data_IF_200677882599
#
_entry.id   IF_200677882599
#
_cell.length_a   1.000
_cell.length_b   1.000
_cell.length_c   1.000
_cell.angle_alpha   90.00
_cell.angle_beta   90.00
_cell.angle_gamma   90.00
#
_symmetry.space_group_name_H-M   'P 1'
#
loop_
_entity.id
_entity.type
_entity.pdbx_description
1 polymer ?
#
# COMPACT_ATOMS: atom_id res chain seq x y z
N UNK A 1 -17.89 14.93 35.04
CA UNK A 1 -16.06 14.71 35.23
C UNK A 1 -16.13 13.23 34.28
N UNK A 2 -16.87 12.48 34.62
CA UNK A 2 -16.29 11.10 33.94
C UNK A 2 -16.79 11.39 32.36
N UNK A 3 -18.22 11.57 31.93
CA UNK A 3 -18.29 12.31 30.48
C UNK A 3 -17.55 13.21 30.29
N UNK A 4 -17.03 13.57 30.61
CA UNK A 4 -15.88 14.74 30.40
C UNK A 4 -14.60 14.21 29.75
N UNK A 5 -14.36 13.47 30.60
CA UNK A 5 -12.87 12.40 29.89
C UNK A 5 -13.26 11.62 28.89
N UNK A 6 -14.41 10.98 28.56
CA UNK A 6 -15.06 10.31 27.52
C UNK A 6 -15.10 11.21 26.55
N UNK A 7 -15.90 12.79 26.46
CA UNK A 7 -15.79 13.00 25.53
C UNK A 7 -14.83 13.74 24.95
N UNK A 8 -13.66 14.18 25.58
CA UNK A 8 -12.02 14.49 25.08
C UNK A 8 -11.39 13.30 24.41
N UNK A 9 -12.03 12.21 25.42
CA UNK A 9 -10.89 11.20 24.42
C UNK A 9 -11.55 10.76 22.94
N UNK A 10 -13.04 10.99 22.73
CA UNK A 10 -13.70 10.60 21.61
C UNK A 10 -13.34 11.74 20.30
N UNK A 11 -13.31 13.09 21.23
CA UNK A 11 -12.64 14.26 20.31
C UNK A 11 -11.20 13.77 19.85
N UNK A 12 -10.29 13.43 20.39
CA UNK A 12 -9.33 13.46 20.08
C UNK A 12 -8.62 12.03 20.69
N UNK A 13 -8.53 10.73 19.96
CA UNK A 13 -8.24 9.89 20.20
C UNK A 13 -6.68 9.22 20.72
N UNK A 14 -5.96 10.59 20.14
CA UNK A 14 -4.37 10.64 20.62
C UNK A 14 -4.05 11.68 21.78
N UNK A 15 -5.31 11.81 22.92
CA UNK A 15 -4.67 12.74 24.17
C UNK A 15 -3.73 11.86 25.12
N UNK A 16 -3.10 12.66 26.02
CA UNK A 16 -2.51 11.66 26.72
C UNK A 16 -3.12 12.09 28.18
N UNK A 17 -2.47 11.43 28.91
CA UNK A 17 -3.29 11.50 30.38
C UNK A 17 -3.25 12.97 31.00
N UNK A 18 -1.80 13.44 30.99
CA UNK A 18 -1.52 14.77 31.52
C UNK A 18 -1.86 15.70 30.93
N UNK A 19 -2.89 15.60 29.73
CA UNK A 19 -3.51 16.70 29.38
C UNK A 19 -4.83 16.88 29.88
N UNK A 20 -5.47 15.71 29.68
CA UNK A 20 -6.76 15.16 30.65
C UNK A 20 -6.91 15.86 32.22
N UNK A 21 -5.37 15.52 32.66
CA UNK A 21 -5.56 15.91 33.83
C UNK A 21 -5.64 17.26 34.07
N UNK A 22 -4.70 18.30 33.10
CA UNK A 22 -4.36 19.50 33.17
C UNK A 22 -6.18 20.25 32.71
N UNK A 23 -6.88 19.98 31.81
CA UNK A 23 -7.61 20.36 31.29
C UNK A 23 -9.35 20.17 32.07
N UNK A 24 -9.37 19.13 32.91
CA UNK A 24 -10.32 18.63 33.81
C UNK A 24 -9.96 18.74 35.19
N UNK A 25 -8.75 19.60 35.35
CA UNK A 25 -8.10 19.58 37.09
C UNK A 25 -8.54 18.19 37.93
N UNK A 26 -8.14 17.20 37.14
CA UNK A 26 -8.55 15.97 38.21
C UNK A 26 -7.46 15.08 38.24
N UNK A 27 -7.36 14.75 39.53
CA UNK A 27 -5.54 13.79 39.64
C UNK A 27 -5.44 12.82 38.62
N UNK A 28 -4.27 12.47 37.63
CA UNK A 28 -3.76 11.52 37.37
C UNK A 28 -3.98 10.56 37.20
N UNK A 29 -3.61 10.13 38.53
CA UNK A 29 -4.94 8.86 38.86
C UNK A 29 -6.16 8.75 39.24
N UNK A 30 -6.83 9.57 39.13
CA UNK A 30 -8.73 9.14 38.91
C UNK A 30 -8.32 8.85 37.50
N UNK A 31 -7.99 10.02 36.22
CA UNK A 31 -8.05 10.26 35.04
C UNK A 31 -7.66 8.43 34.62
N UNK A 32 -6.46 8.08 34.94
CA UNK A 32 -6.10 6.64 34.79
C UNK A 32 -7.20 5.44 35.06
N UNK A 33 -7.46 5.76 36.28
CA UNK A 33 -8.59 4.73 36.66
C UNK A 33 -9.81 4.75 36.07
N UNK A 34 -10.63 6.06 35.27
CA UNK A 34 -11.50 6.24 34.78
C UNK A 34 -11.20 5.61 33.41
N UNK A 35 -10.17 5.67 32.52
CA UNK A 35 -9.90 5.11 31.44
C UNK A 35 -9.59 3.57 31.46
N UNK A 36 -8.76 3.10 32.26
CA UNK A 36 -8.95 1.80 32.18
C UNK A 36 -9.88 0.93 32.82
N UNK A 37 -10.72 1.19 34.38
CA UNK A 37 -11.33 0.48 35.15
C UNK A 37 -12.83 0.38 34.53
N UNK A 38 -13.08 1.69 34.26
CA UNK A 38 -14.13 2.26 34.12
C UNK A 38 -15.10 2.23 32.73
N UNK A 39 -14.06 2.29 31.78
CA UNK A 39 -14.15 2.64 30.10
C UNK A 39 -13.51 1.30 29.66
N UNK A 40 -12.79 0.69 29.95
CA UNK A 40 -12.30 0.18 29.72
C UNK A 40 -10.75 0.37 28.45
N UNK A 41 -10.49 1.29 28.11
CA UNK A 41 -10.12 1.57 26.96
C UNK A 41 -8.27 0.98 27.33
N UNK A 42 -8.03 0.52 25.52
CA UNK A 42 -6.38 -0.33 25.78
C UNK A 42 -5.76 1.31 24.99
N UNK A 43 -4.66 1.39 25.39
CA UNK A 43 -3.51 2.16 24.84
C UNK A 43 -3.13 1.04 23.23
N UNK A 44 -3.24 1.79 22.30
CA UNK A 44 -2.35 1.06 20.91
C UNK A 44 -1.72 2.02 20.13
N UNK A 45 -0.66 1.26 19.53
CA UNK A 45 0.43 2.06 18.96
C UNK A 45 -0.72 1.88 17.63
N UNK A 46 -0.47 3.38 17.20
CA UNK A 46 -0.93 3.71 15.82
C UNK A 46 -0.15 2.77 14.60
N UNK A 47 -1.30 2.29 13.79
CA UNK A 47 -0.22 1.78 12.06
C UNK A 47 0.45 2.37 11.64
N UNK A 48 1.52 1.95 10.99
CA UNK A 48 2.49 2.94 10.23
C UNK A 48 1.39 2.88 8.78
N UNK A 49 1.63 4.48 8.22
CA UNK A 49 1.13 4.39 7.06
C UNK A 49 1.89 5.11 6.01
N UNK A 50 1.80 4.34 4.88
CA UNK A 50 3.19 4.74 3.90
C UNK A 50 3.55 6.33 3.71
N UNK A 51 2.19 7.18 3.33
CA UNK A 51 1.98 8.35 3.03
C UNK A 51 0.80 9.16 3.45
N UNK A 52 0.96 10.63 3.75
CA UNK A 52 -0.27 11.13 4.10
C UNK A 52 -1.18 11.62 2.54
N UNK A 53 -2.12 10.95 2.87
CA UNK A 53 -3.03 11.08 1.38
C UNK A 53 -3.59 12.45 1.51
N UNK A 54 -3.59 13.14 0.44
CA UNK A 54 -4.89 13.99 0.13
C UNK A 54 -6.08 13.55 -0.14
N UNK A 55 -6.91 14.68 0.00
CA UNK A 55 -8.46 14.02 0.02
C UNK A 55 -8.70 13.83 -2.05
N UNK A 56 -8.17 14.53 -2.78
CA UNK A 56 -8.08 14.23 -3.55
C UNK A 56 -7.66 12.71 -4.51
N UNK A 57 -6.73 12.37 -3.89
CA UNK A 57 -5.75 11.14 -3.77
C UNK A 57 -6.81 10.51 -3.47
N UNK A 58 -6.99 10.09 -2.39
CA UNK A 58 -7.59 9.31 -1.61
C UNK A 58 -9.15 9.09 -2.02
N UNK A 59 -9.95 9.98 -2.17
CA UNK A 59 -10.96 9.42 -2.38
C UNK A 59 -11.21 9.93 -4.23
N UNK A 60 -11.07 10.14 -4.97
CA UNK A 60 -10.73 10.08 -6.41
C UNK A 60 -10.54 9.37 -7.07
N UNK A 61 -9.07 8.85 -6.55
CA UNK A 61 -8.22 7.81 -7.20
C UNK A 61 -8.17 6.33 -6.84
N UNK A 62 -8.15 6.33 -5.49
CA UNK A 62 -8.53 4.95 -4.64
C UNK A 62 -9.68 4.19 -4.69
N UNK A 63 -10.92 5.31 -4.31
CA UNK A 63 -12.07 4.45 -4.00
C UNK A 63 -12.54 4.50 -5.42
N UNK A 64 -12.59 5.42 -6.73
CA UNK A 64 -12.89 4.99 -7.48
C UNK A 64 -12.11 3.63 -8.59
N UNK A 65 -11.07 3.05 -8.14
CA UNK A 65 -10.30 2.18 -8.97
C UNK A 65 -10.79 1.05 -8.22
N UNK A 66 -10.94 1.32 -6.89
CA UNK A 66 -11.40 -0.25 -6.06
C UNK A 66 -12.59 -0.40 -5.92
N UNK A 67 -13.24 0.29 -6.48
CA UNK A 67 -14.74 -0.04 -6.90
C UNK A 67 -15.21 -0.09 -8.02
N UNK A 68 -14.23 0.32 -9.42
CA UNK A 68 -14.26 -0.13 -10.81
C UNK A 68 -13.74 -1.78 -10.87
N UNK A 69 -12.74 -1.97 -9.81
CA UNK A 69 -12.24 -3.45 -9.70
C UNK A 69 -13.02 -4.77 -9.10
N UNK A 70 -14.10 -4.00 -8.65
CA UNK A 70 -14.97 -4.65 -7.44
C UNK A 70 -16.08 -5.09 -8.63
N UNK A 71 -15.90 -4.09 -9.62
CA UNK A 71 -17.66 -4.17 -10.37
C UNK A 71 -17.74 -4.65 -11.88
N UNK A 72 -16.12 -5.31 -12.29
CA UNK A 72 -15.85 -5.40 -13.01
C UNK A 72 -15.78 -7.15 -13.39
N UNK A 73 -16.84 -7.88 -13.72
CA UNK A 73 -17.01 -9.21 -14.39
C UNK A 73 -15.48 -9.27 -14.44
N UNK A 74 -15.13 -10.77 -14.28
CA UNK A 74 -13.52 -11.10 -14.75
C UNK A 74 -13.99 -11.24 -16.83
N UNK A 75 -13.01 -10.37 -17.10
CA UNK A 75 -12.83 -9.76 -18.93
C UNK A 75 -12.66 -11.44 -19.30
N UNK A 76 -13.70 -11.94 -20.19
CA UNK A 76 -13.15 -12.92 -21.39
C UNK A 76 -11.85 -11.90 -22.19
N UNK A 77 -11.07 -13.06 -22.38
CA UNK A 77 -9.49 -12.43 -23.29
C UNK A 77 -10.35 -12.04 -24.36
N UNK A 78 -11.36 -12.23 -25.11
CA UNK A 78 -11.43 -11.25 -26.52
C UNK A 78 -12.22 -9.65 -25.75
N UNK A 79 -12.27 -9.20 -24.75
CA UNK A 79 -12.03 -7.78 -24.13
C UNK A 79 -11.22 -6.99 -23.80
N UNK A 80 -9.98 -7.91 -23.34
CA UNK A 80 -8.46 -7.23 -23.12
C UNK A 80 -8.16 -7.15 -24.16
N UNK A 81 -8.27 -8.24 -25.34
CA UNK A 81 -7.68 -7.40 -26.92
C UNK A 81 -7.46 -6.08 -27.03
N UNK A 82 -8.84 -5.39 -26.71
CA UNK A 82 -9.03 -4.01 -26.93
C UNK A 82 -8.79 -2.96 -26.01
N UNK A 83 -6.82 -2.62 -26.25
CA UNK A 83 -6.71 -2.04 -25.24
C UNK A 83 -5.74 -1.10 -26.14
N UNK A 84 -6.85 0.00 -26.62
CA UNK A 84 -6.00 1.83 -26.30
C UNK A 84 -6.99 2.57 -26.74
N UNK A 85 -7.39 3.44 -25.23
CA UNK A 85 -8.02 4.49 -25.66
C UNK A 85 -7.20 5.64 -25.41
N UNK A 86 -7.00 6.47 -26.41
CA UNK A 86 -6.55 8.01 -26.52
C UNK A 86 -6.33 8.70 -26.06
N UNK A 87 -7.18 8.52 -25.00
CA UNK A 87 -7.40 9.73 -23.71
C UNK A 87 -6.89 9.54 -22.58
N UNK A 88 -5.68 8.61 -21.99
CA UNK A 88 -5.39 7.83 -20.27
C UNK A 88 -3.89 9.17 -20.81
N UNK A 89 -4.13 9.71 -19.74
CA UNK A 89 -2.75 10.65 -19.70
C UNK A 89 -1.72 10.02 -19.39
N UNK A 90 -0.51 10.27 -19.02
CA UNK A 90 0.80 9.80 -19.64
C UNK A 90 1.24 9.81 -17.87
N UNK A 91 1.92 8.49 -17.27
CA UNK A 91 2.26 8.81 -16.13
C UNK A 91 3.68 9.84 -15.70
N UNK A 92 3.65 10.37 -14.52
CA UNK A 92 4.23 11.40 -14.11
C UNK A 92 5.20 10.81 -13.39
N UNK A 93 6.44 11.68 -13.62
CA UNK A 93 7.54 10.59 -12.76
C UNK A 93 8.35 11.67 -12.49
N UNK A 94 8.15 11.62 -10.75
CA UNK A 94 9.03 12.54 -9.73
C UNK A 94 10.03 11.69 -9.45
N UNK A 95 11.22 12.76 -9.58
CA UNK A 95 12.18 11.86 -8.98
C UNK A 95 12.76 12.47 -7.17
N UNK A 96 12.91 12.16 -6.45
CA UNK A 96 13.43 12.13 -4.97
C UNK A 96 14.18 11.00 -4.64
N UNK A 97 16.10 11.49 -4.74
CA UNK A 97 17.25 10.49 -4.41
C UNK A 97 17.31 10.73 -2.83
N UNK A 98 16.90 9.21 -2.02
CA UNK A 98 17.44 9.30 -0.86
C UNK A 98 18.50 8.49 -0.95
N UNK A 99 19.57 9.05 -0.51
CA UNK A 99 20.76 8.37 -0.76
C UNK A 99 20.71 7.31 0.74
N UNK A 100 20.85 5.64 0.84
CA UNK A 100 21.48 4.89 1.75
C UNK A 100 22.32 4.30 1.08
N UNK A 101 23.12 4.01 2.19
CA UNK A 101 24.68 3.38 1.53
C UNK A 101 25.13 2.09 1.80
N UNK A 102 25.58 1.47 0.67
CA UNK A 102 24.94 0.10 0.03
C UNK A 102 26.25 -1.17 0.46
N UNK A 103 26.99 -0.58 1.66
CA UNK A 103 27.48 -1.98 1.80
C UNK A 103 27.44 -2.81 2.42
N UNK A 104 26.34 -3.95 2.31
CA UNK A 104 25.95 -5.33 2.94
C UNK A 104 25.35 -5.90 1.38
N UNK A 105 26.58 -7.44 1.33
CA UNK A 105 26.06 -8.19 0.59
C UNK A 105 24.63 -8.97 -0.01
N UNK A 106 23.79 -8.01 -0.12
CA UNK A 106 22.40 -8.20 -0.40
C UNK A 106 21.86 -8.52 -2.12
N UNK A 107 21.92 -9.82 -2.81
CA UNK A 107 21.40 -9.87 -3.38
C UNK A 107 19.98 -9.35 -3.98
N UNK A 108 19.33 -8.66 -4.32
CA UNK A 108 17.91 -7.72 -4.25
C UNK A 108 17.45 -8.20 -5.69
N UNK A 109 16.74 -9.55 -5.60
CA UNK A 109 15.58 -9.22 -6.54
C UNK A 109 14.85 -7.67 -6.71
N UNK A 110 15.16 -7.64 -7.87
CA UNK A 110 14.98 -5.94 -8.36
C UNK A 110 13.67 -5.97 -9.28
N UNK A 111 13.34 -6.97 -9.73
CA UNK A 111 11.84 -6.95 -10.63
C UNK A 111 11.23 -8.70 -10.18
N UNK A 112 10.03 -8.81 -9.61
CA UNK A 112 9.40 -9.98 -9.17
C UNK A 112 8.38 -10.46 -9.91
N UNK A 113 7.63 -10.66 -10.59
CA UNK A 113 6.45 -11.10 -11.58
C UNK A 113 5.56 -12.87 -10.60
N UNK A 114 4.56 -12.51 -10.29
CA UNK A 114 3.95 -13.58 -10.02
C UNK A 114 2.70 -13.88 -10.94
N UNK A 115 2.15 -15.06 -11.02
CA UNK A 115 0.85 -15.31 -11.69
C UNK A 115 0.44 -16.06 -10.25
N UNK A 116 -0.81 -16.70 -10.58
CA UNK A 116 -1.88 -17.75 -9.55
C UNK A 116 -0.85 -18.85 -9.08
N UNK A 117 -0.36 -19.58 -10.12
CA UNK A 117 0.07 -20.36 -10.30
C UNK A 117 1.61 -20.30 -9.56
N UNK A 118 2.37 -19.64 -8.73
CA UNK A 118 3.71 -19.12 -8.37
C UNK A 118 4.49 -18.22 -9.32
N UNK A 119 5.99 -17.88 -9.01
CA UNK A 119 6.80 -16.83 -9.76
C UNK A 119 6.66 -16.91 -11.01
N UNK A 120 6.38 -16.25 -11.82
CA UNK A 120 6.49 -16.19 -13.42
C UNK A 120 8.26 -15.58 -14.24
N UNK A 121 8.22 -14.64 -13.28
CA UNK A 121 9.81 -14.20 -13.93
C UNK A 121 10.22 -13.41 -12.20
N UNK A 122 11.92 -13.59 -12.14
CA UNK A 122 12.57 -12.99 -11.55
C UNK A 122 13.73 -12.51 -12.08
N UNK A 123 14.22 -11.26 -12.42
CA UNK A 123 15.18 -10.58 -12.32
C UNK A 123 15.76 -10.20 -11.25
N UNK A 124 17.40 -10.35 -11.29
CA UNK A 124 18.39 -10.32 -10.61
C UNK A 124 19.34 -9.14 -11.01
N UNK A 125 20.10 -8.39 -10.45
CA UNK A 125 20.85 -7.44 -10.79
C UNK A 125 22.36 -7.82 -10.48
N UNK A 126 23.00 -7.62 -11.50
CA UNK A 126 24.43 -7.78 -11.81
C UNK A 126 25.20 -7.03 -10.38
N UNK A 127 26.54 -7.09 -9.95
CA UNK A 127 26.74 -6.52 -8.53
C UNK A 127 27.19 -4.87 -9.00
N UNK A 128 26.43 -4.20 -8.29
CA UNK A 128 26.75 -2.82 -8.71
C UNK A 128 25.34 -1.60 -8.56
N UNK A 129 25.61 -1.31 -9.32
CA UNK A 129 24.64 0.40 -9.22
C UNK A 129 23.66 0.41 -10.22
N UNK A 130 22.84 -0.65 -10.33
CA UNK A 130 22.03 -0.65 -11.48
C UNK A 130 20.64 -0.35 -10.85
N UNK A 131 20.33 0.82 -11.94
CA UNK A 131 18.46 1.48 -11.22
C UNK A 131 17.99 0.58 -12.67
N UNK A 132 16.18 0.09 -12.50
CA UNK A 132 15.74 -0.12 -13.47
C UNK A 132 15.57 0.88 -14.19
N UNK A 133 16.02 1.10 -15.86
CA UNK A 133 15.76 2.20 -16.68
C UNK A 133 14.76 1.54 -17.71
N UNK A 134 13.87 2.73 -17.84
CA UNK A 134 12.58 1.63 -19.36
C UNK A 134 13.14 0.79 -20.27
N UNK A 135 14.37 1.02 -20.56
CA UNK A 135 15.29 -0.23 -21.80
C UNK A 135 15.23 -1.51 -20.88
N UNK A 136 15.65 -1.49 -19.87
CA UNK A 136 16.01 -2.70 -19.05
C UNK A 136 14.55 -3.24 -18.73
N UNK A 137 13.68 -2.17 -18.08
CA UNK A 137 12.15 -2.78 -17.71
C UNK A 137 11.84 -3.77 -19.50
N UNK A 138 12.06 -3.27 -20.21
CA UNK A 138 11.06 -3.90 -21.61
C UNK A 138 11.60 -5.07 -22.05
N UNK A 139 12.93 -5.03 -21.48
CA UNK A 139 13.43 -6.14 -21.88
C UNK A 139 12.78 -7.59 -21.12
N UNK A 140 12.81 -7.08 -19.59
CA UNK A 140 11.83 -8.17 -18.34
C UNK A 140 10.75 -8.44 -18.57
N UNK A 141 9.74 -7.26 -19.24
CA UNK A 141 8.78 -7.30 -20.11
C UNK A 141 8.75 -8.51 -21.55
N UNK A 142 9.55 -8.42 -21.87
CA UNK A 142 9.24 -9.74 -23.01
C UNK A 142 9.86 -10.74 -22.49
N UNK A 143 10.38 -10.86 -21.78
CA UNK A 143 11.06 -12.19 -20.57
C UNK A 143 9.25 -12.60 -20.26
N UNK A 144 9.04 -12.05 -19.45
CA UNK A 144 7.82 -12.13 -18.75
C UNK A 144 6.54 -12.86 -20.12
N UNK A 145 6.49 -11.68 -20.91
CA UNK A 145 5.27 -12.78 -21.64
C UNK A 145 5.88 -13.81 -22.60
N UNK A 146 7.33 -14.35 -22.80
CA UNK A 146 7.45 -15.09 -23.46
C UNK A 146 7.37 -16.65 -21.84
N UNK A 147 7.85 -16.04 -20.96
CA UNK A 147 7.48 -17.33 -19.81
C UNK A 147 6.29 -17.45 -19.49
N UNK A 148 5.11 -16.57 -19.54
CA UNK A 148 3.16 -16.46 -19.46
C UNK A 148 2.82 -17.36 -20.59
N UNK A 149 3.48 -17.50 -22.01
CA UNK A 149 3.21 -17.82 -23.21
C UNK A 149 3.60 -19.68 -22.76
N UNK A 150 4.82 -19.60 -22.38
CA UNK A 150 5.10 -21.18 -22.56
C UNK A 150 4.40 -21.56 -20.62
N UNK A 151 4.14 -21.31 -19.55
CA UNK A 151 3.30 -21.83 -18.96
C UNK A 151 2.22 -21.82 -18.67
N UNK A 152 1.10 -21.15 -19.69
CA UNK A 152 -0.08 -20.70 -19.77
C UNK A 152 -0.90 -21.78 -20.91
N UNK A 153 0.69 -22.61 -21.55
CA UNK A 153 0.31 -23.29 -22.86
C UNK A 153 -0.66 -24.25 -22.38
N UNK A 154 -2.21 -24.77 -22.12
CA UNK A 154 -2.46 -25.71 -22.39
C UNK A 154 -4.04 -25.13 -21.19
N UNK A 155 -3.77 -24.14 -20.81
CA UNK A 155 -5.57 -23.60 -19.66
C UNK A 155 -5.84 -23.18 -21.07
N UNK A 156 -6.10 -23.12 -22.28
CA UNK A 156 -7.46 -22.87 -23.44
C UNK A 156 -7.85 -23.81 -24.10
N UNK A 157 -8.01 -24.68 -23.13
CA UNK A 157 -8.40 -26.35 -23.65
C UNK A 157 -9.43 -26.69 -23.22
N UNK A 158 -9.49 -26.21 -22.18
CA UNK A 158 -11.33 -26.51 -21.18
C UNK A 158 -11.56 -25.37 -20.51
N UNK A 159 -12.42 -25.13 -21.46
CA UNK A 159 -13.81 -23.77 -21.18
C UNK A 159 -14.76 -23.98 -22.53
#
# INVERSE_FOLDING_TARGET
MIAGVNALVLDNRRIKLNEIHRLLGISVGITRTIMHQLFNFRKICLQWVPHHLTEQCHTKTRLALSLSHLQREPESKLQSKLWKRATSPPPRNQKKAVHTNPNKGMCVCDVLHFLPQGPAACRVPGTGNHTINAQSYQATSQNLSRTIKSKCTGMVSMM
#
